data_IF_425738457177
#
_entry.id   IF_425738457177
#
_cell.length_a   1.000
_cell.length_b   1.000
_cell.length_c   1.000
_cell.angle_alpha   90.00
_cell.angle_beta   90.00
_cell.angle_gamma   90.00
#
_symmetry.space_group_name_H-M   'P 1'
#
loop_
_entity.id
_entity.type
_entity.pdbx_description
1 polymer ?
#
# COMPACT_ATOMS: atom_id res chain seq x y z
N UNK A 1 56.84 30.76 34.98
CA UNK A 1 55.64 31.63 34.76
C UNK A 1 55.08 32.92 33.98
N UNK A 2 55.48 33.16 33.02
CA UNK A 2 54.90 34.02 31.96
C UNK A 2 54.60 33.49 30.85
N UNK A 3 54.42 32.05 30.28
CA UNK A 3 54.09 31.44 29.19
C UNK A 3 52.40 31.13 28.93
N UNK A 4 52.27 31.33 29.68
CA UNK A 4 50.15 30.91 29.94
C UNK A 4 49.68 31.91 29.96
N UNK A 5 49.73 33.15 29.66
CA UNK A 5 49.05 34.26 29.60
C UNK A 5 48.38 34.56 28.23
N UNK A 6 49.28 34.34 27.44
CA UNK A 6 49.50 34.94 25.76
C UNK A 6 48.15 33.40 25.13
N UNK A 7 47.94 32.66 25.69
CA UNK A 7 47.21 31.66 24.66
C UNK A 7 45.58 31.96 25.05
N UNK A 8 44.85 33.00 26.32
CA UNK A 8 43.74 32.74 26.35
C UNK A 8 43.38 34.17 25.62
N UNK A 9 44.19 34.76 25.17
CA UNK A 9 43.93 36.28 24.27
C UNK A 9 43.37 36.07 23.01
N UNK A 10 43.65 34.83 22.48
CA UNK A 10 43.90 34.18 21.02
C UNK A 10 42.33 33.56 20.57
N UNK A 11 41.61 32.82 21.68
CA UNK A 11 40.76 32.23 21.35
C UNK A 11 39.05 33.05 21.96
N UNK A 12 38.86 33.96 21.93
CA UNK A 12 37.75 35.09 22.27
C UNK A 12 37.58 36.13 21.30
N UNK A 13 38.57 36.17 20.29
CA UNK A 13 38.39 36.91 19.07
C UNK A 13 37.78 36.04 17.83
N UNK A 14 37.72 34.80 17.94
CA UNK A 14 37.24 33.91 16.72
C UNK A 14 35.33 33.73 16.49
N UNK A 15 34.95 34.51 17.75
CA UNK A 15 33.25 34.37 17.72
C UNK A 15 32.39 35.25 17.47
N UNK A 16 32.87 36.52 17.42
CA UNK A 16 31.98 38.03 16.52
C UNK A 16 32.77 38.59 15.55
N UNK A 17 32.59 37.75 14.13
CA UNK A 17 32.26 38.27 12.93
C UNK A 17 31.78 37.65 11.78
N UNK A 18 30.34 37.90 11.71
CA UNK A 18 29.88 37.18 10.36
C UNK A 18 28.25 36.80 10.55
N UNK A 19 27.70 38.15 11.06
CA UNK A 19 26.43 38.12 10.62
C UNK A 19 25.81 39.31 10.52
N UNK A 20 26.21 39.71 8.98
CA UNK A 20 25.88 40.72 8.07
C UNK A 20 24.52 40.60 7.65
N UNK A 21 23.14 40.78 8.24
CA UNK A 21 22.35 40.51 7.75
C UNK A 21 22.25 41.64 6.77
N UNK A 22 21.92 41.07 5.73
CA UNK A 22 21.57 42.01 4.10
C UNK A 22 20.24 42.31 4.60
N UNK A 23 20.17 43.49 4.80
CA UNK A 23 18.44 44.41 4.98
C UNK A 23 17.80 44.70 3.39
N UNK A 24 17.14 44.05 2.93
CA UNK A 24 16.71 44.31 1.81
C UNK A 24 16.08 45.29 1.80
N UNK A 25 15.99 46.45 1.21
CA UNK A 25 14.93 47.76 1.68
C UNK A 25 13.67 47.16 1.08
N UNK A 26 12.47 47.66 1.76
CA UNK A 26 11.05 47.05 1.38
C UNK A 26 10.23 48.08 0.50
N UNK A 27 11.29 47.73 -0.91
CA UNK A 27 10.20 48.96 -2.42
C UNK A 27 8.87 47.97 -2.44
N UNK A 28 8.16 49.67 -1.86
CA UNK A 28 6.33 48.96 -2.47
C UNK A 28 6.33 49.25 -3.66
N UNK A 29 6.27 47.91 -4.57
CA UNK A 29 5.69 47.53 -5.78
C UNK A 29 4.19 47.43 -5.88
N UNK A 30 3.35 48.59 -6.13
CA UNK A 30 2.03 48.41 -6.78
C UNK A 30 1.10 47.17 -7.41
N UNK A 31 0.75 46.39 -6.70
CA UNK A 31 0.00 45.26 -7.61
C UNK A 31 -0.56 45.44 -8.70
N UNK A 32 -0.33 45.36 -9.68
CA UNK A 32 -1.46 45.03 -10.94
C UNK A 32 -2.59 44.53 -10.63
N UNK A 33 -3.78 45.10 -10.58
CA UNK A 33 -4.80 43.99 -10.33
C UNK A 33 -4.67 42.90 -11.19
N UNK A 34 -4.90 41.92 -10.92
CA UNK A 34 -4.31 41.06 -11.93
C UNK A 34 -6.23 40.02 -12.18
N UNK A 35 -6.23 40.09 -13.83
CA UNK A 35 -7.64 39.66 -13.93
C UNK A 35 -7.50 38.40 -13.19
N UNK A 36 -8.86 38.25 -13.28
CA UNK A 36 -9.31 36.65 -12.64
C UNK A 36 -9.25 36.03 -13.42
N UNK A 37 -8.46 34.73 -13.60
CA UNK A 37 -8.07 33.57 -13.84
C UNK A 37 -9.37 33.11 -13.65
N UNK A 38 -10.44 32.70 -15.03
CA UNK A 38 -11.85 32.08 -14.80
C UNK A 38 -11.14 30.73 -14.03
N UNK A 39 -11.70 30.70 -12.73
CA UNK A 39 -11.69 29.04 -11.82
C UNK A 39 -12.60 28.51 -13.36
N UNK A 40 -11.32 27.20 -14.16
CA UNK A 40 -11.68 26.16 -15.01
C UNK A 40 -12.38 25.05 -14.18
N UNK A 41 -13.51 25.54 -13.37
CA UNK A 41 -14.43 24.28 -12.84
C UNK A 41 -14.07 23.50 -14.16
N UNK A 42 -13.33 22.21 -12.60
CA UNK A 42 -13.41 20.96 -13.62
C UNK A 42 -14.74 20.55 -13.35
N UNK A 43 -15.38 20.51 -14.21
CA UNK A 43 -16.47 19.93 -14.83
C UNK A 43 -16.03 18.50 -14.62
N UNK A 44 -15.89 18.11 -12.90
CA UNK A 44 -16.53 16.57 -12.65
C UNK A 44 -17.24 16.06 -13.78
N UNK A 45 -16.68 15.24 -15.15
CA UNK A 45 -17.70 14.35 -15.79
C UNK A 45 -18.14 13.50 -14.80
N UNK A 46 -19.83 13.68 -14.48
CA UNK A 46 -20.47 12.97 -14.06
C UNK A 46 -21.17 12.21 -15.34
N UNK A 47 -19.86 11.17 -15.02
CA UNK A 47 -20.78 9.83 -15.81
C UNK A 47 -22.12 10.21 -15.49
N UNK A 48 -23.01 10.15 -16.23
CA UNK A 48 -24.36 10.00 -16.24
C UNK A 48 -24.57 8.51 -15.94
N UNK A 49 -24.87 8.17 -14.38
CA UNK A 49 -25.74 7.08 -13.85
C UNK A 49 -26.53 7.21 -14.70
N UNK A 50 -26.70 6.41 -15.69
CA UNK A 50 -27.94 6.00 -16.60
C UNK A 50 -28.45 5.68 -15.18
N UNK A 51 -29.91 6.38 -15.41
CA UNK A 51 -30.95 6.08 -14.47
C UNK A 51 -31.25 4.67 -15.12
N UNK A 52 -31.32 3.61 -14.74
CA UNK A 52 -31.94 2.77 -15.06
C UNK A 52 -33.60 2.80 -15.66
N UNK A 53 -33.79 2.77 -17.12
CA UNK A 53 -34.77 2.58 -17.74
C UNK A 53 -36.05 2.23 -16.87
N UNK A 54 -37.19 2.47 -16.71
CA UNK A 54 -38.75 1.87 -16.55
C UNK A 54 -38.33 0.20 -16.97
N UNK A 55 -37.97 -0.72 -16.15
CA UNK A 55 -38.04 -2.05 -16.57
C UNK A 55 -36.40 -2.59 -16.47
N UNK A 56 -35.92 -2.27 -15.86
CA UNK A 56 -34.43 -2.92 -15.69
C UNK A 56 -34.63 -3.85 -14.46
N UNK A 57 -34.03 -4.68 -14.46
CA UNK A 57 -34.26 -6.05 -13.80
C UNK A 57 -33.93 -5.68 -12.35
N UNK A 58 -34.80 -5.79 -11.28
CA UNK A 58 -33.79 -5.35 -10.20
C UNK A 58 -34.03 -6.71 -9.23
N UNK A 59 -33.19 -7.46 -8.15
CA UNK A 59 -33.32 -8.33 -7.92
C UNK A 59 -32.64 -8.48 -6.39
N UNK A 60 -32.69 -9.64 -5.41
CA UNK A 60 -31.91 -9.86 -4.26
C UNK A 60 -31.96 -11.70 -4.54
N UNK A 61 -30.53 -11.26 -3.83
CA UNK A 61 -29.98 -13.05 -3.38
C UNK A 61 -29.89 -13.05 -2.30
N UNK A 62 -29.85 -13.80 -1.34
CA UNK A 62 -29.40 -14.47 0.17
C UNK A 62 -29.76 -15.78 0.23
N UNK A 63 -28.65 -15.82 1.13
CA UNK A 63 -29.07 -17.60 1.80
C UNK A 63 -30.76 -17.79 2.14
N UNK A 64 -30.97 -19.31 2.16
CA UNK A 64 -32.61 -19.21 2.49
C UNK A 64 -32.40 -20.98 2.87
N UNK A 65 -33.61 -20.55 3.36
CA UNK A 65 -34.37 -22.40 4.09
C UNK A 65 -35.37 -22.98 3.16
N UNK A 66 -36.00 -24.38 2.99
CA UNK A 66 -36.93 -24.49 2.29
C UNK A 66 -38.55 -23.65 3.34
N UNK A 67 -38.28 -22.99 4.27
CA UNK A 67 -39.33 -21.92 4.71
C UNK A 67 -38.93 -20.18 4.38
N UNK A 68 -38.32 -20.22 3.32
CA UNK A 68 -37.67 -18.96 3.41
C UNK A 68 -36.57 -17.70 4.13
N UNK A 69 -36.15 -17.25 4.39
CA UNK A 69 -34.78 -16.10 4.71
C UNK A 69 -34.64 -16.65 6.06
N UNK A 70 -33.45 -17.00 6.30
CA UNK A 70 -32.97 -17.48 7.77
C UNK A 70 -31.84 -16.37 8.24
N UNK A 71 -31.81 -15.28 7.49
CA UNK A 71 -30.97 -14.21 8.47
C UNK A 71 -29.52 -14.17 8.06
N UNK A 72 -28.85 -15.26 7.51
CA UNK A 72 -27.30 -15.95 6.84
C UNK A 72 -26.88 -14.42 5.93
N UNK A 73 -26.41 -14.07 6.03
CA UNK A 73 -25.77 -13.22 4.82
C UNK A 73 -24.60 -14.02 4.16
N UNK A 74 -24.19 -15.32 4.34
CA UNK A 74 -23.63 -16.02 3.26
C UNK A 74 -23.25 -17.39 3.60
N UNK A 75 -22.96 -18.37 3.32
CA UNK A 75 -23.10 -19.38 3.58
C UNK A 75 -21.94 -19.99 4.26
N UNK A 76 -21.92 -20.22 5.41
CA UNK A 76 -19.91 -21.38 5.84
C UNK A 76 -20.80 -22.37 6.60
N UNK A 77 -19.98 -23.58 6.13
CA UNK A 77 -19.96 -25.02 6.10
C UNK A 77 -18.36 -25.62 6.97
N UNK A 78 -19.12 -26.64 7.80
CA UNK A 78 -17.59 -27.48 8.35
C UNK A 78 -18.27 -28.64 7.91
N UNK A 79 -17.20 -29.15 6.95
CA UNK A 79 -17.60 -30.55 6.40
C UNK A 79 -16.21 -31.17 6.15
N UNK A 80 -17.05 -32.80 6.45
CA UNK A 80 -15.60 -33.82 5.96
C UNK A 80 -15.54 -34.28 4.84
N UNK A 81 -14.76 -34.51 4.09
CA UNK A 81 -14.22 -34.90 2.56
C UNK A 81 -15.58 -36.30 2.62
N UNK A 82 -15.53 -35.89 1.08
CA UNK A 82 -17.16 -37.23 1.07
C UNK A 82 -18.39 -37.13 1.62
N UNK A 83 -18.63 -35.87 1.79
CA UNK A 83 -20.11 -35.41 2.90
C UNK A 83 -21.07 -34.56 1.79
N UNK A 84 -22.59 -34.29 1.56
CA UNK A 84 -23.16 -34.21 1.16
C UNK A 84 -24.04 -32.93 1.86
N UNK A 85 -24.62 -31.79 1.43
CA UNK A 85 -25.32 -30.94 2.37
C UNK A 85 -26.05 -30.48 1.07
N UNK A 86 -27.17 -30.45 1.59
CA UNK A 86 -28.62 -29.42 0.68
C UNK A 86 -28.75 -28.51 1.55
N UNK A 87 -28.97 -27.16 0.91
CA UNK A 87 -29.02 -25.82 1.34
C UNK A 87 -30.06 -24.62 0.06
N UNK A 88 -30.66 -24.07 0.30
CA UNK A 88 -31.29 -22.76 -0.49
C UNK A 88 -30.31 -21.60 -0.96
N UNK A 89 -30.76 -21.50 -1.95
CA UNK A 89 -30.74 -19.77 -2.34
C UNK A 89 -31.66 -18.90 -2.43
N UNK A 90 -32.41 -18.07 -2.15
CA UNK A 90 -33.35 -17.56 -2.00
C UNK A 90 -32.92 -16.56 -3.14
N UNK A 91 -33.66 -16.09 -4.06
CA UNK A 91 -33.56 -15.40 -5.28
C UNK A 91 -35.48 -14.45 -5.12
N UNK A 92 -35.65 -13.41 -5.01
CA UNK A 92 -36.35 -12.27 -4.82
C UNK A 92 -36.51 -11.29 -6.07
N UNK A 93 -37.06 -11.33 -6.98
CA UNK A 93 -37.15 -10.80 -8.26
C UNK A 93 -38.13 -9.28 -7.38
N UNK A 94 -38.00 -8.39 -7.77
CA UNK A 94 -38.12 -7.22 -7.50
C UNK A 94 -38.89 -5.76 -8.51
N UNK A 95 -38.84 -6.73 -9.76
CA UNK A 95 -39.80 -6.21 -10.74
C UNK A 95 -41.23 -6.66 -10.65
N UNK A 96 -42.02 -6.11 -12.02
CA UNK A 96 -43.46 -6.10 -12.21
C UNK A 96 -43.37 -7.18 -13.23
N UNK A 97 -42.54 -7.99 -13.77
CA UNK A 97 -42.67 -9.23 -14.09
C UNK A 97 -41.49 -9.88 -14.46
N UNK A 98 -42.53 -11.23 -14.40
CA UNK A 98 -41.16 -12.16 -14.52
C UNK A 98 -39.85 -12.23 -15.01
N UNK A 99 -39.02 -12.89 -14.54
CA UNK A 99 -37.55 -12.52 -14.48
C UNK A 99 -36.99 -14.67 -14.42
N UNK A 100 -36.05 -14.75 -15.63
CA UNK A 100 -35.46 -15.52 -15.90
C UNK A 100 -33.74 -15.43 -15.33
N UNK A 101 -33.30 -15.96 -14.09
CA UNK A 101 -31.76 -15.96 -13.57
C UNK A 101 -31.54 -17.39 -14.68
N UNK A 102 -30.12 -17.23 -14.70
CA UNK A 102 -29.26 -17.97 -14.78
C UNK A 102 -28.61 -18.48 -13.48
N UNK A 103 -28.74 -19.85 -13.01
CA UNK A 103 -28.34 -19.87 -11.38
C UNK A 103 -26.53 -20.65 -11.75
N UNK A 104 -25.36 -20.84 -10.89
CA UNK A 104 -24.84 -21.51 -11.30
C UNK A 104 -23.68 -21.12 -9.86
N UNK A 105 -22.61 -21.98 -9.13
CA UNK A 105 -22.07 -22.51 -8.69
C UNK A 105 -20.49 -21.81 -9.10
N UNK A 106 -19.72 -21.01 -8.40
CA UNK A 106 -18.29 -20.76 -9.10
C UNK A 106 -17.43 -20.43 -7.80
N UNK A 107 -16.04 -20.31 -8.38
CA UNK A 107 -14.62 -20.31 -7.42
C UNK A 107 -14.43 -18.80 -6.75
N UNK A 108 -13.95 -18.87 -5.78
CA UNK A 108 -13.53 -17.53 -5.25
C UNK A 108 -12.07 -17.12 -5.59
N UNK A 109 -11.48 -16.04 -5.91
CA UNK A 109 -9.93 -15.78 -5.68
C UNK A 109 -9.55 -14.26 -5.07
N UNK A 110 -8.84 -14.18 -4.52
CA UNK A 110 -8.42 -12.47 -3.82
C UNK A 110 -7.59 -12.11 -5.36
N UNK A 111 -8.46 -10.46 -5.81
CA UNK A 111 -7.64 -9.90 -6.57
C UNK A 111 -6.64 -9.07 -6.23
N UNK A 112 -5.83 -8.66 -7.13
CA UNK A 112 -4.19 -8.47 -7.06
C UNK A 112 -4.72 -7.12 -6.05
N UNK A 113 -5.68 -6.04 -5.64
CA UNK A 113 -5.87 -5.35 -4.39
C UNK A 113 -6.25 -5.63 -3.24
N UNK A 114 -6.20 -7.29 -3.36
CA UNK A 114 -7.17 -8.08 -2.21
C UNK A 114 -8.32 -8.16 -1.96
N UNK A 115 -9.44 -7.36 -2.82
CA UNK A 115 -11.31 -7.87 -2.95
C UNK A 115 -11.11 -9.43 -3.07
N UNK A 116 -12.12 -9.70 -2.82
CA UNK A 116 -13.03 -11.29 -3.07
C UNK A 116 -13.49 -10.82 -4.01
N UNK A 117 -13.21 -11.88 -4.97
CA UNK A 117 -13.78 -11.99 -6.27
C UNK A 117 -14.56 -13.13 -7.14
N UNK A 118 -15.31 -13.35 -7.78
CA UNK A 118 -15.80 -14.62 -8.45
C UNK A 118 -15.29 -14.83 -9.29
N UNK A 119 -15.04 -15.82 -10.02
CA UNK A 119 -14.90 -16.65 -11.73
C UNK A 119 -16.47 -15.79 -12.58
N UNK A 120 -15.69 -15.04 -13.96
CA UNK A 120 -16.82 -15.60 -14.19
C UNK A 120 -17.30 -16.18 -15.02
N UNK A 121 -18.68 -15.98 -15.51
CA UNK A 121 -19.40 -17.63 -16.09
C UNK A 121 -18.69 -18.29 -17.10
N UNK A 122 -17.93 -17.70 -18.00
CA UNK A 122 -17.23 -17.94 -18.54
C UNK A 122 -15.62 -19.29 -18.48
N UNK A 123 -15.55 -19.00 -17.42
CA UNK A 123 -14.19 -19.77 -16.78
C UNK A 123 -14.86 -21.07 -16.01
N UNK A 124 -14.36 -22.24 -16.13
CA UNK A 124 -15.05 -23.34 -15.49
C UNK A 124 -14.12 -23.63 -14.07
N UNK A 125 -15.44 -24.01 -12.77
CA UNK A 125 -14.64 -23.58 -11.55
C UNK A 125 -14.23 -25.02 -11.38
N UNK A 126 -12.92 -25.36 -10.66
CA UNK A 126 -12.38 -26.59 -10.38
C UNK A 126 -12.60 -26.93 -8.89
N UNK A 127 -12.57 -25.63 -8.12
CA UNK A 127 -13.03 -25.50 -6.44
C UNK A 127 -14.63 -26.06 -6.11
N UNK A 128 -14.78 -25.24 -4.83
CA UNK A 128 -16.11 -25.08 -4.25
C UNK A 128 -17.60 -24.77 -5.67
N UNK A 129 -17.14 -23.94 -6.47
CA UNK A 129 -18.19 -23.88 -7.93
C UNK A 129 -18.18 -25.01 -8.21
N UNK A 130 -17.68 -26.10 -8.62
CA UNK A 130 -17.58 -27.26 -9.25
C UNK A 130 -18.15 -28.47 -8.21
N UNK A 131 -18.41 -28.28 -6.65
CA UNK A 131 -18.99 -29.04 -5.97
C UNK A 131 -20.79 -28.95 -5.81
N UNK A 132 -20.95 -27.56 -6.69
CA UNK A 132 -22.31 -27.09 -6.45
C UNK A 132 -22.92 -27.72 -7.49
N UNK A 133 -24.36 -28.32 -7.34
CA UNK A 133 -25.14 -29.10 -8.22
C UNK A 133 -26.65 -28.40 -7.75
N UNK A 134 -26.90 -27.95 -8.81
CA UNK A 134 -28.73 -27.83 -9.39
C UNK A 134 -29.44 -28.25 -10.10
N UNK A 135 -30.79 -28.51 -9.84
CA UNK A 135 -31.15 -28.80 -10.30
C UNK A 135 -31.73 -28.74 -11.91
N UNK A 136 -31.46 -27.05 -11.92
CA UNK A 136 -31.49 -26.98 -13.27
C UNK A 136 -30.58 -25.09 -13.29
N UNK A 137 -30.10 -25.06 -14.06
CA UNK A 137 -29.37 -23.82 -14.20
C UNK A 137 -30.76 -22.47 -14.81
N UNK A 138 -31.24 -22.77 -14.82
CA UNK A 138 -32.80 -21.46 -15.38
C UNK A 138 -33.70 -21.35 -14.55
N UNK A 139 -34.16 -20.41 -13.87
CA UNK A 139 -34.60 -19.85 -13.23
C UNK A 139 -35.80 -19.22 -13.56
N UNK A 140 -37.07 -19.18 -13.28
CA UNK A 140 -38.21 -18.32 -13.76
C UNK A 140 -38.75 -17.26 -12.83
N UNK A 141 -38.67 -16.61 -11.37
CA UNK A 141 -39.38 -16.18 -10.66
C UNK A 141 -40.19 -15.07 -11.02
N UNK A 142 -41.27 -15.40 -10.89
CA UNK A 142 -42.71 -14.61 -11.02
C UNK A 142 -42.48 -12.83 -10.42
N UNK A 143 -43.21 -12.29 -10.97
CA UNK A 143 -42.96 -10.42 -10.70
C UNK A 143 -43.16 -10.21 -9.29
N UNK A 144 -42.69 -9.74 -8.25
CA UNK A 144 -42.82 -9.17 -6.88
C UNK A 144 -42.97 -10.44 -6.21
N UNK A 145 -42.31 -11.13 -6.20
CA UNK A 145 -41.98 -12.67 -5.92
C UNK A 145 -40.81 -13.82 -5.05
N UNK A 146 -40.66 -14.55 -4.47
CA UNK A 146 -39.49 -14.85 -3.93
C UNK A 146 -39.72 -16.41 -4.17
N UNK A 147 -38.35 -16.93 -5.10
CA UNK A 147 -38.10 -18.25 -5.20
C UNK A 147 -36.85 -18.84 -4.17
N UNK A 148 -37.23 -19.64 -3.41
CA UNK A 148 -36.11 -20.39 -2.70
C UNK A 148 -35.16 -22.01 -3.69
N UNK A 149 -34.37 -21.72 -4.24
CA UNK A 149 -33.89 -22.65 -5.00
C UNK A 149 -32.84 -23.67 -4.06
N UNK A 150 -33.19 -24.96 -4.19
CA UNK A 150 -32.12 -25.76 -3.20
C UNK A 150 -31.00 -26.64 -4.40
N UNK A 151 -30.05 -26.45 -3.84
CA UNK A 151 -28.51 -26.71 -4.40
C UNK A 151 -28.15 -28.15 -3.52
N UNK A 152 -27.45 -28.80 -3.94
CA UNK A 152 -26.42 -29.58 -3.04
C UNK A 152 -24.85 -29.35 -3.43
N UNK A 153 -24.37 -29.27 -2.39
CA UNK A 153 -22.81 -29.28 -1.87
C UNK A 153 -22.33 -30.74 -2.03
N UNK A 154 -21.56 -30.95 -2.88
CA UNK A 154 -21.07 -32.28 -2.72
C UNK A 154 -19.09 -32.24 -2.34
N UNK A 155 -19.12 -32.27 -1.44
CA UNK A 155 -17.14 -32.42 -1.07
C UNK A 155 -16.82 -33.60 -1.55
N UNK A 156 -15.77 -33.63 -2.52
CA UNK A 156 -15.36 -34.69 -3.23
C UNK A 156 -14.26 -35.50 -1.87
N UNK A 157 -14.00 -36.92 -2.04
CA UNK A 157 -13.52 -37.48 -0.91
C UNK A 157 -12.41 -37.61 -1.09
N UNK A 158 -11.83 -36.73 -2.39
CA UNK A 158 -10.39 -36.28 -2.11
C UNK A 158 -9.71 -34.42 -2.01
N UNK A 159 -11.31 -33.70 -1.33
CA UNK A 159 -11.23 -32.78 -0.84
C UNK A 159 -9.38 -31.92 -0.33
N UNK A 160 -8.65 -31.55 -0.87
CA UNK A 160 -7.75 -30.88 0.37
C UNK A 160 -8.38 -30.07 1.61
N UNK A 161 -7.44 -30.51 2.91
CA UNK A 161 -8.26 -29.81 3.84
C UNK A 161 -7.88 -28.16 4.05
N UNK A 162 -9.09 -27.66 4.83
CA UNK A 162 -8.75 -26.36 4.93
C UNK A 162 -10.08 -25.34 4.50
N UNK A 163 -9.49 -24.40 4.23
CA UNK A 163 -10.45 -23.27 3.64
C UNK A 163 -10.57 -23.43 2.17
N UNK A 164 -11.81 -23.19 1.52
CA UNK A 164 -12.48 -23.60 0.25
C UNK A 164 -13.31 -22.18 -0.19
N UNK A 165 -13.08 -21.21 -1.10
CA UNK A 165 -14.20 -20.43 -0.90
C UNK A 165 -14.31 -20.32 -2.59
N UNK A 166 -15.99 -20.23 -2.20
CA UNK A 166 -16.71 -20.07 -4.10
C UNK A 166 -17.96 -19.06 -3.79
N UNK A 167 -19.10 -19.07 -4.83
CA UNK A 167 -19.85 -18.84 -4.40
C UNK A 167 -21.33 -18.85 -5.14
N UNK A 168 -22.59 -18.72 -5.10
CA UNK A 168 -24.20 -19.16 -5.96
C UNK A 168 -24.45 -17.99 -7.06
N UNK A 169 -24.07 -17.88 -7.97
CA UNK A 169 -24.23 -16.60 -8.39
C UNK A 169 -26.12 -16.94 -9.40
N UNK A 170 -26.55 -15.70 -9.49
CA UNK A 170 -27.89 -15.20 -10.06
C UNK A 170 -27.54 -14.07 -10.96
N UNK A 171 -27.35 -14.64 -12.15
CA UNK A 171 -27.27 -13.50 -13.40
C UNK A 171 -28.56 -13.75 -14.04
N UNK A 172 -28.68 -12.18 -14.90
CA UNK A 172 -29.63 -12.06 -15.80
C UNK A 172 -28.69 -11.08 -16.98
N UNK A 173 -28.90 -11.71 -18.16
CA UNK A 173 -28.13 -11.27 -19.49
C UNK A 173 -29.22 -10.25 -20.38
N UNK A 174 -28.90 -8.98 -20.45
CA UNK A 174 -29.98 -7.72 -20.41
C UNK A 174 -29.51 -7.04 -21.99
N UNK A 175 -29.88 -7.06 -22.81
CA UNK A 175 -29.53 -6.06 -23.90
C UNK A 175 -29.73 -4.64 -23.52
N UNK A 176 -28.59 -3.84 -23.38
CA UNK A 176 -28.55 -2.59 -23.16
C UNK A 176 -27.81 -1.87 -24.77
N UNK A 177 -28.79 -0.29 -24.63
CA UNK A 177 -28.19 -0.05 -25.80
C UNK A 177 -27.43 1.12 -25.52
N UNK A 178 -25.89 1.06 -25.79
CA UNK A 178 -25.15 2.20 -25.52
C UNK A 178 -25.00 3.79 -25.75
N UNK A 179 -24.48 4.58 -25.29
CA UNK A 179 -24.50 6.28 -26.16
C UNK A 179 -24.00 6.42 -27.45
N UNK A 180 -23.95 5.20 -28.22
CA UNK A 180 -23.49 5.63 -30.06
C UNK A 180 -24.78 5.03 -30.22
N UNK A 181 -25.93 3.78 -29.60
CA UNK A 181 -26.57 3.39 -30.48
C UNK A 181 -26.49 1.81 -30.97
N UNK A 182 -25.25 1.67 -29.97
CA UNK A 182 -25.06 0.11 -29.85
C UNK A 182 -25.55 -1.18 -29.26
N UNK A 183 -26.00 -2.24 -29.68
CA UNK A 183 -26.81 -2.65 -28.52
C UNK A 183 -25.26 -4.01 -27.92
N UNK A 184 -25.24 -3.72 -26.78
CA UNK A 184 -24.31 -4.42 -25.91
C UNK A 184 -25.00 -5.48 -24.37
N UNK A 185 -24.93 -7.13 -24.28
CA UNK A 185 -25.26 -7.87 -23.99
C UNK A 185 -24.32 -7.23 -22.50
N UNK A 186 -25.13 -6.79 -21.29
CA UNK A 186 -25.12 -6.84 -20.33
C UNK A 186 -25.23 -8.02 -19.27
N UNK A 187 -24.11 -8.54 -18.99
CA UNK A 187 -24.52 -9.32 -17.70
C UNK A 187 -24.30 -8.88 -15.79
N UNK A 188 -25.56 -8.85 -15.90
CA UNK A 188 -25.09 -8.34 -14.48
C UNK A 188 -25.78 -9.53 -13.29
N UNK A 189 -25.03 -9.28 -12.39
CA UNK A 189 -24.70 -11.02 -11.51
C UNK A 189 -24.67 -10.31 -10.20
N UNK A 190 -25.29 -11.37 -9.22
CA UNK A 190 -25.68 -10.77 -7.58
C UNK A 190 -25.01 -11.81 -7.16
N UNK A 191 -24.37 -12.77 -6.27
CA UNK A 191 -23.85 -13.70 -5.91
C UNK A 191 -23.66 -13.59 -4.06
N UNK A 192 -24.28 -14.97 -3.79
CA UNK A 192 -23.95 -14.88 -2.25
C UNK A 192 -22.56 -15.93 -2.00
N UNK A 193 -21.96 -15.48 -1.15
CA UNK A 193 -19.85 -16.18 -0.70
C UNK A 193 -20.39 -17.86 -0.42
N UNK A 194 -19.50 -18.71 -0.66
CA UNK A 194 -19.43 -19.76 -0.14
C UNK A 194 -18.21 -19.86 0.67
N UNK A 195 -18.25 -20.05 2.10
CA UNK A 195 -16.89 -20.62 2.58
C UNK A 195 -16.98 -21.73 3.22
N UNK A 196 -16.08 -22.85 2.65
CA UNK A 196 -16.46 -24.53 3.40
C UNK A 196 -14.65 -24.68 3.84
N UNK A 197 -15.17 -24.91 5.48
CA UNK A 197 -14.14 -25.56 5.72
C UNK A 197 -13.87 -27.38 5.62
N UNK A 198 -12.95 -27.82 5.27
CA UNK A 198 -12.70 -29.00 4.92
C UNK A 198 -11.91 -29.57 6.04
N UNK A 199 -12.49 -30.71 7.05
CA UNK A 199 -11.99 -31.27 7.76
C UNK A 199 -10.52 -31.70 7.52
N UNK A 200 -9.48 -31.51 8.56
CA UNK A 200 -8.22 -31.99 8.06
C UNK A 200 -7.51 -31.43 9.19
N UNK A 201 -5.86 -31.24 9.07
CA UNK A 201 -5.05 -30.60 9.21
C UNK A 201 -5.00 -29.09 8.99
N UNK A 202 -5.05 -27.89 9.97
CA UNK A 202 -4.77 -26.64 9.69
C UNK A 202 -3.70 -26.58 9.59
N UNK A 203 -3.33 -25.26 8.73
CA UNK A 203 -1.89 -25.08 8.43
C UNK A 203 -1.86 -23.52 8.09
N UNK A 204 -2.41 -22.61 9.29
CA UNK A 204 -2.64 -21.04 8.57
C UNK A 204 -0.80 -20.48 8.28
N UNK A 205 -0.16 -20.20 7.19
CA UNK A 205 0.92 -19.69 7.47
C UNK A 205 0.77 -18.64 5.83
N UNK A 206 1.53 -17.44 6.36
CA UNK A 206 1.63 -16.42 5.77
C UNK A 206 3.06 -16.02 5.57
N UNK A 207 3.24 -15.44 4.40
CA UNK A 207 4.78 -15.62 4.04
C UNK A 207 4.71 -13.90 3.30
N UNK A 208 6.11 -13.01 3.96
CA UNK A 208 6.25 -11.95 3.12
C UNK A 208 7.45 -11.89 1.78
N UNK A 209 7.28 -11.87 0.92
CA UNK A 209 8.72 -11.85 -0.04
C UNK A 209 8.43 -10.41 -1.30
N UNK A 210 9.45 -10.81 -1.74
CA UNK A 210 9.41 -8.95 -2.96
C UNK A 210 9.79 -8.03 -2.14
N UNK A 211 9.89 -8.06 -0.64
CA UNK A 211 10.23 -6.40 -0.49
C UNK A 211 11.73 -5.68 -1.28
N UNK A 212 10.88 -4.54 -1.69
CA UNK A 212 11.98 -3.42 -2.12
C UNK A 212 11.61 -2.11 -1.69
N UNK A 213 12.67 -1.22 -1.21
CA UNK A 213 12.85 -0.19 -1.03
C UNK A 213 13.61 0.70 -1.48
N UNK A 214 12.67 2.21 -1.88
CA UNK A 214 13.35 3.13 -2.50
C UNK A 214 13.10 4.22 -1.15
N UNK A 215 13.96 4.91 -1.37
CA UNK A 215 14.14 6.65 -0.96
C UNK A 215 14.76 7.04 -1.71
N UNK A 216 13.45 8.70 -1.79
CA UNK A 216 14.00 10.02 -2.31
C UNK A 216 13.76 11.02 -1.53
N UNK A 217 15.56 11.98 -1.77
CA UNK A 217 16.03 12.63 -1.21
C UNK A 217 14.84 14.15 -1.59
N UNK A 218 14.52 14.86 -0.99
CA UNK A 218 14.38 16.66 -1.52
C UNK A 218 15.65 17.41 -1.45
N UNK A 219 15.97 18.23 -2.58
CA UNK A 219 16.94 19.25 -2.36
C UNK A 219 16.73 19.69 -1.41
N UNK A 220 16.18 20.09 -0.07
CA UNK A 220 16.18 20.97 1.11
C UNK A 220 16.22 19.76 1.95
N UNK A 221 17.18 19.25 2.38
CA UNK A 221 17.95 18.21 3.63
C UNK A 221 16.37 18.22 4.98
N UNK A 222 16.20 19.80 5.31
CA UNK A 222 15.83 19.52 6.33
C UNK A 222 14.17 19.32 6.26
N UNK A 223 13.36 18.95 5.20
CA UNK A 223 12.03 18.10 4.80
C UNK A 223 12.02 16.85 5.16
N UNK A 224 13.21 16.10 4.63
CA UNK A 224 13.47 14.80 5.19
C UNK A 224 13.15 14.68 3.62
N UNK A 225 13.08 12.62 3.45
CA UNK A 225 12.61 12.69 2.19
C UNK A 225 11.52 11.53 2.35
N UNK A 226 11.17 10.98 0.91
CA UNK A 226 9.91 10.08 1.06
C UNK A 226 10.37 8.83 0.84
N UNK A 227 10.04 7.77 1.58
CA UNK A 227 10.75 6.28 1.76
C UNK A 227 9.48 5.33 1.21
N UNK A 228 9.50 4.71 -0.10
CA UNK A 228 8.43 4.40 -0.47
C UNK A 228 9.23 2.87 -0.26
N UNK A 229 7.94 1.51 -0.06
CA UNK A 229 8.36 0.04 0.42
C UNK A 229 7.15 -0.43 -0.15
N UNK A 230 7.32 -1.69 -0.88
CA UNK A 230 6.69 -2.29 -1.85
C UNK A 230 7.32 -3.83 -1.11
N UNK A 231 6.08 -4.49 -0.74
CA UNK A 231 6.20 -5.75 -0.54
C UNK A 231 5.15 -6.69 -0.88
N UNK A 232 5.08 -8.49 -0.78
CA UNK A 232 4.22 -8.84 -1.46
C UNK A 232 3.79 -9.64 -0.80
N UNK A 233 2.45 -10.25 -0.05
CA UNK A 233 2.10 -10.87 1.01
C UNK A 233 1.47 -12.47 -0.03
N UNK A 234 1.64 -13.53 0.61
CA UNK A 234 1.08 -14.53 0.52
C UNK A 234 0.66 -15.33 1.58
N UNK A 235 -0.21 -16.01 1.45
CA UNK A 235 -1.11 -16.95 1.62
C UNK A 235 -0.59 -18.45 1.40
N UNK A 236 0.43 -18.63 2.06
CA UNK A 236 0.61 -20.13 1.95
C UNK A 236 0.56 -21.30 2.31
N UNK A 237 -0.41 -20.62 3.20
CA UNK A 237 -1.58 -21.68 4.71
C UNK A 237 -2.61 -22.07 3.63
N UNK A 238 -3.28 -23.17 4.76
CA UNK A 238 -4.49 -23.96 3.99
C UNK A 238 -5.66 -23.41 4.32
N UNK A 239 -5.61 -22.31 5.42
CA UNK A 239 -6.76 -21.64 5.97
C UNK A 239 -6.89 -19.95 5.56
N UNK A 240 -7.94 -19.01 5.44
CA UNK A 240 -8.08 -17.99 4.88
C UNK A 240 -7.55 -17.24 5.93
N UNK A 241 -6.84 -16.09 5.90
CA UNK A 241 -6.17 -15.26 6.77
C UNK A 241 -6.59 -13.51 6.27
N UNK A 242 -6.52 -13.07 7.65
CA UNK A 242 -6.39 -11.43 7.53
C UNK A 242 -5.13 -11.23 8.34
N UNK A 243 -5.50 -10.12 8.52
CA UNK A 243 -4.18 -9.72 9.36
C UNK A 243 -3.59 -8.15 9.59
N UNK A 244 -2.58 -7.41 10.27
CA UNK A 244 -2.03 -6.31 10.75
C UNK A 244 -0.94 -6.20 10.27
N UNK A 245 -0.80 -5.32 8.93
CA UNK A 245 0.98 -4.96 8.75
C UNK A 245 1.21 -3.57 9.48
N UNK A 246 2.65 -3.32 9.46
CA UNK A 246 2.97 -2.68 10.31
C UNK A 246 4.60 -2.50 9.61
N UNK A 247 5.20 -1.34 9.01
CA UNK A 247 6.39 -0.60 8.33
C UNK A 247 6.55 -0.11 9.30
N UNK A 248 8.49 -0.33 9.66
CA UNK A 248 9.01 0.47 10.43
C UNK A 248 10.40 0.71 9.49
N UNK A 249 11.04 2.03 9.42
CA UNK A 249 12.07 3.00 9.07
C UNK A 249 13.20 2.96 10.50
N UNK A 250 14.24 2.19 10.45
CA UNK A 250 15.32 2.82 10.97
C UNK A 250 16.76 2.97 9.89
N UNK A 251 17.85 4.03 11.25
CA UNK A 251 18.83 4.50 10.38
C UNK A 251 19.99 3.62 11.50
N UNK A 252 21.29 3.62 11.50
CA UNK A 252 22.10 3.18 11.78
C UNK A 252 22.04 3.01 13.55
N UNK A 253 22.53 1.89 13.80
CA UNK A 253 22.27 1.55 15.05
C UNK A 253 21.15 1.64 15.55
N UNK A 254 19.71 0.82 14.69
CA UNK A 254 18.68 0.97 15.29
C UNK A 254 17.38 1.73 15.47
N UNK A 255 18.41 3.56 15.29
CA UNK A 255 17.52 4.35 15.51
C UNK A 255 15.74 4.76 14.72
N UNK A 256 15.26 4.72 16.01
CA UNK A 256 13.15 4.89 14.99
C UNK A 256 13.37 5.95 14.27
N UNK A 257 13.55 6.05 12.76
CA UNK A 257 13.15 7.06 12.12
C UNK A 257 11.79 7.54 11.66
N UNK A 258 11.56 6.17 11.40
CA UNK A 258 9.79 6.60 10.53
C UNK A 258 9.33 5.08 11.07
N UNK A 259 7.52 5.03 11.20
CA UNK A 259 6.67 4.17 10.95
C UNK A 259 5.57 4.56 10.55
N UNK A 260 4.88 3.14 10.01
CA UNK A 260 3.76 3.37 9.27
C UNK A 260 2.23 3.33 10.57
N UNK A 261 1.33 3.67 10.49
CA UNK A 261 0.14 3.14 11.52
C UNK A 261 -0.06 2.27 10.85
N UNK A 262 -1.24 1.04 11.30
CA UNK A 262 -1.19 -0.27 11.35
C UNK A 262 -2.24 -0.26 9.80
N UNK A 263 -1.89 -0.75 8.90
CA UNK A 263 -2.81 -1.39 7.75
C UNK A 263 -3.45 -2.88 8.29
N UNK A 264 -4.81 -2.98 7.78
CA UNK A 264 -5.77 -3.90 7.68
C UNK A 264 -4.75 -4.62 6.90
N UNK A 265 -4.72 -6.41 6.89
CA UNK A 265 -4.23 -6.84 5.46
C UNK A 265 -5.79 -7.82 4.89
N UNK A 266 -6.11 -7.33 4.17
CA UNK A 266 -8.12 -8.05 3.63
C UNK A 266 -7.39 -8.96 3.65
N UNK A 267 -9.04 -10.56 3.13
CA UNK A 267 -9.04 -11.31 3.46
C UNK A 267 -7.83 -12.19 2.35
N UNK A 268 -7.16 -13.12 2.59
CA UNK A 268 -6.55 -13.69 1.36
C UNK A 268 -7.13 -15.31 2.01
N UNK A 269 -7.46 -15.62 0.70
CA UNK A 269 -7.68 -16.99 0.67
C UNK A 269 -6.59 -17.69 -0.10
N UNK A 270 -6.26 -19.17 1.00
CA UNK A 270 -5.53 -20.07 0.35
C UNK A 270 -5.03 -20.15 -0.57
N UNK A 271 -3.52 -19.75 -1.15
CA UNK A 271 -2.88 -19.58 -2.06
C UNK A 271 -2.82 -18.23 -2.83
N UNK A 272 -3.66 -17.12 -2.53
CA UNK A 272 -3.49 -15.66 -2.96
C UNK A 272 -2.31 -14.91 -2.38
N UNK A 273 -2.36 -14.04 -3.10
CA UNK A 273 -1.49 -13.23 -3.05
C UNK A 273 -1.36 -11.50 -3.40
N UNK A 274 -0.94 -10.86 -2.35
CA UNK A 274 -1.38 -9.50 -2.81
C UNK A 274 -0.02 -8.61 -2.52
N UNK A 275 0.12 -7.45 -3.34
CA UNK A 275 1.27 -6.75 -3.24
C UNK A 275 0.66 -4.88 -2.80
N UNK A 276 1.64 -4.77 -1.62
CA UNK A 276 1.12 -3.79 -0.70
C UNK A 276 2.54 -2.55 -0.93
N UNK A 277 2.32 -1.29 -1.86
CA UNK A 277 3.03 -0.26 -1.66
C UNK A 277 2.62 0.91 -0.62
N UNK A 278 3.93 1.10 0.65
CA UNK A 278 3.37 1.74 1.68
C UNK A 278 4.50 3.07 1.14
N UNK A 279 4.44 4.81 1.85
CA UNK A 279 5.05 6.05 1.52
C UNK A 279 4.96 6.18 2.68
N UNK A 280 6.39 7.02 3.52
CA UNK A 280 6.64 7.35 4.52
C UNK A 280 7.49 8.46 4.04
N UNK A 281 6.84 9.46 4.67
CA UNK A 281 7.77 10.72 4.11
C UNK A 281 8.13 11.41 5.20
N UNK A 282 9.07 12.40 5.07
CA UNK A 282 9.54 12.96 6.47
C UNK A 282 10.81 12.20 6.83
N UNK A 283 11.26 10.86 6.15
CA UNK A 283 12.23 10.07 6.59
C UNK A 283 13.79 10.94 6.45
N UNK A 284 14.70 11.08 7.52
CA UNK A 284 15.68 11.71 7.24
C UNK A 284 16.94 11.14 6.74
N UNK A 285 17.60 11.03 5.70
CA UNK A 285 18.19 10.43 5.14
C UNK A 285 19.83 9.96 6.30
N UNK A 286 19.70 8.58 6.28
CA UNK A 286 20.63 8.69 7.58
C UNK A 286 22.40 7.60 7.35
N UNK A 287 22.26 7.39 6.17
CA UNK A 287 23.17 7.04 5.69
C UNK A 287 22.71 5.58 5.28
N UNK A 288 22.98 4.44 5.76
CA UNK A 288 22.08 3.06 6.05
C UNK A 288 20.68 2.89 6.68
N UNK A 289 19.48 2.80 5.53
CA UNK A 289 18.00 2.95 6.40
C UNK A 289 17.75 1.46 6.14
N UNK A 290 17.68 0.94 7.35
CA UNK A 290 16.60 -0.49 6.78
C UNK A 290 14.94 -0.27 7.33
N UNK A 291 14.46 -0.82 6.21
CA UNK A 291 12.49 -1.11 6.36
C UNK A 291 12.95 -2.19 6.75
N UNK A 292 11.74 -2.56 8.08
CA UNK A 292 11.18 -3.68 8.16
C UNK A 292 9.94 -3.95 8.62
N UNK A 293 9.33 -4.68 7.45
CA UNK A 293 7.89 -5.47 7.60
C UNK A 293 7.61 -6.26 8.48
N UNK A 294 6.85 -5.81 9.39
CA UNK A 294 6.06 -6.98 10.09
C UNK A 294 4.58 -7.10 9.97
N UNK A 295 3.80 -8.13 9.87
CA UNK A 295 2.41 -8.55 9.89
C UNK A 295 2.17 -9.82 10.37
N UNK A 296 0.92 -9.29 11.05
CA UNK A 296 0.56 -10.14 12.17
C UNK A 296 -0.66 -10.99 11.63
N UNK A 297 -0.59 -12.26 11.18
CA UNK A 297 -1.83 -13.05 10.47
C UNK A 297 -2.86 -13.37 11.35
N UNK A 298 -4.08 -13.29 11.24
CA UNK A 298 -5.09 -13.92 11.75
C UNK A 298 -5.98 -14.91 11.38
N UNK A 299 -6.29 -15.33 11.78
CA UNK A 299 -7.73 -16.27 10.89
C UNK A 299 -8.77 -15.76 12.34
N UNK A 300 -10.38 -16.10 11.89
CA UNK A 300 -11.11 -15.75 12.75
C UNK A 300 -11.07 -16.01 14.27
N UNK A 301 -10.67 -17.03 14.23
CA UNK A 301 -10.81 -17.28 15.60
C UNK A 301 -9.65 -17.32 16.79
N UNK A 302 -8.22 -16.94 15.91
CA UNK A 302 -6.96 -16.95 16.90
C UNK A 302 -5.76 -15.80 15.38
N UNK A 303 -4.89 -15.54 16.88
CA UNK A 303 -3.69 -14.75 16.10
C UNK A 303 -2.62 -15.08 16.04
N UNK A 304 -1.80 -15.49 14.78
CA UNK A 304 -0.37 -16.22 14.64
C UNK A 304 0.47 -15.20 14.78
N UNK A 305 1.98 -16.13 15.37
CA UNK A 305 3.15 -15.40 15.60
C UNK A 305 3.08 -14.08 14.09
N UNK A 306 3.95 -13.25 14.82
CA UNK A 306 4.37 -12.01 13.62
C UNK A 306 5.28 -12.60 12.17
N UNK A 307 4.88 -12.05 11.62
CA UNK A 307 6.13 -12.62 10.19
C UNK A 307 7.07 -11.12 10.07
N UNK A 308 8.44 -11.25 9.91
CA UNK A 308 8.94 -10.03 9.88
C UNK A 308 9.79 -10.65 8.69
N UNK A 309 9.63 -9.23 7.47
CA UNK A 309 10.90 -9.13 6.97
C UNK A 309 11.49 -7.87 6.49
N UNK A 310 13.24 -7.67 6.32
CA UNK A 310 13.70 -6.56 6.38
C UNK A 310 14.76 -6.30 5.48
N UNK A 311 14.56 -5.02 4.66
CA UNK A 311 15.69 -4.43 3.28
C UNK A 311 16.24 -3.22 3.96
N UNK A 312 18.01 -2.99 3.65
CA UNK A 312 18.35 -2.10 3.86
C UNK A 312 18.97 -1.19 2.33
N UNK A 313 18.74 -0.11 2.36
CA UNK A 313 18.99 0.82 1.14
C UNK A 313 20.06 1.62 2.04
N UNK A 314 21.32 2.03 0.89
CA UNK A 314 22.52 3.36 1.21
C UNK A 314 21.09 4.59 0.95
N UNK A 315 21.42 5.52 1.82
CA UNK A 315 20.79 6.49 1.35
C UNK A 315 21.38 8.13 1.86
N UNK A 316 22.45 7.93 1.82
CA UNK A 316 24.07 9.23 2.15
C UNK A 316 22.99 10.48 2.40
N UNK A 317 23.70 11.08 3.08
CA UNK A 317 22.96 13.25 3.35
C UNK A 317 23.49 13.69 2.75
N UNK A 318 23.60 13.49 0.97
CA UNK A 318 24.65 13.97 0.57
C UNK A 318 25.06 15.95 0.80
N UNK A 319 23.64 16.36 1.16
CA UNK A 319 23.69 17.81 1.45
C UNK A 319 24.61 18.02 2.49
N UNK A 320 24.56 17.26 3.53
CA UNK A 320 25.35 17.20 4.84
C UNK A 320 26.97 17.20 4.53
N UNK A 321 27.17 16.13 3.71
CA UNK A 321 28.49 15.44 3.44
C UNK A 321 28.70 16.84 2.73
N UNK A 322 28.00 17.25 1.49
CA UNK A 322 28.68 18.36 0.62
C UNK A 322 29.44 19.74 1.49
N UNK A 323 28.26 19.92 2.50
CA UNK A 323 28.65 21.33 3.62
C UNK A 323 29.95 21.09 4.57
N UNK A 324 30.08 19.94 4.48
CA UNK A 324 31.23 18.97 5.09
C UNK A 324 32.41 19.36 4.67
N UNK A 325 32.46 18.84 3.78
CA UNK A 325 33.63 18.72 2.71
C UNK A 325 34.10 20.20 2.73
N UNK A 326 33.16 21.28 2.15
CA UNK A 326 33.06 22.76 1.98
C UNK A 326 34.33 23.35 3.11
N UNK A 327 33.41 23.10 4.34
CA UNK A 327 34.06 23.57 5.44
C UNK A 327 35.10 22.85 6.12
N UNK A 328 35.73 21.69 5.46
CA UNK A 328 37.04 20.85 5.70
C UNK A 328 38.09 21.24 4.63
N UNK A 329 37.72 22.11 3.28
CA UNK A 329 38.10 22.90 2.37
C UNK A 329 38.78 24.19 2.96
N UNK A 330 37.65 24.89 3.34
CA UNK A 330 38.12 25.97 4.19
C UNK A 330 38.85 26.11 4.98
N UNK A 331 38.79 25.00 6.11
CA UNK A 331 39.95 25.07 7.43
C UNK A 331 41.25 24.82 6.40
N UNK A 332 41.41 23.76 5.94
CA UNK A 332 42.59 23.51 5.56
C UNK A 332 43.15 24.73 4.33
N UNK A 333 42.20 25.19 3.79
CA UNK A 333 42.89 26.86 2.95
C UNK A 333 43.64 27.96 4.05
N UNK A 334 42.42 28.12 4.96
CA UNK A 334 42.88 28.68 6.40
C UNK A 334 44.30 28.41 7.12
N UNK A 335 44.38 27.23 7.08
CA UNK A 335 45.88 26.59 7.65
C UNK A 335 47.06 26.72 6.88
N UNK A 336 46.83 26.43 5.44
CA UNK A 336 47.71 26.88 4.55
C UNK A 336 48.15 28.41 4.75
N UNK A 337 47.12 29.09 4.71
CA UNK A 337 47.19 30.54 4.82
C UNK A 337 48.07 31.15 6.09
N UNK A 338 47.75 30.22 7.16
CA UNK A 338 48.19 30.52 8.79
C UNK A 338 50.05 30.28 8.69
N UNK A 339 50.04 28.62 8.35
CA UNK A 339 51.46 28.05 7.45
C UNK A 339 52.13 29.24 6.71
N UNK A 340 51.73 29.35 6.25
CA UNK A 340 52.67 30.54 5.32
C UNK A 340 52.62 31.65 5.88
N UNK A 341 51.64 32.64 6.56
CA UNK A 341 51.84 33.95 6.73
C UNK A 341 53.46 33.79 8.29
N UNK A 342 53.24 32.58 8.89
CA UNK A 342 54.22 32.23 10.37
C UNK A 342 55.50 31.85 9.37
N UNK A 343 55.61 31.11 8.29
CA UNK A 343 57.19 31.12 7.47
C UNK A 343 57.80 32.57 6.80
N UNK A 344 56.37 32.97 6.49
CA UNK A 344 57.38 34.93 5.98
C UNK A 344 57.30 35.14 6.97
N UNK A 345 56.98 34.99 8.11
CA UNK A 345 57.47 36.18 9.53
C UNK A 345 58.64 35.84 10.18
N UNK A 346 59.37 34.34 9.79
CA UNK A 346 60.28 33.80 10.31
C UNK A 346 61.46 33.50 9.75
N UNK A 347 61.25 34.37 8.48
CA UNK A 347 62.65 34.94 7.45
C UNK A 347 63.34 35.91 8.47
N UNK A 348 64.52 35.52 8.51
CA UNK A 348 65.72 36.67 8.72
C UNK A 348 65.65 37.76 7.92
N UNK A 349 66.12 38.98 8.70
CA UNK A 349 66.16 40.69 7.38
C UNK A 349 67.50 40.00 7.22
N UNK A 350 67.57 40.49 5.82
CA UNK A 350 68.80 40.42 4.70
C UNK A 350 69.90 40.83 5.73
N UNK A 351 71.11 40.26 6.08
CA UNK A 351 72.36 41.42 6.85
C UNK A 351 72.21 42.03 6.07
N UNK A 352 72.48 42.92 6.26
CA UNK A 352 73.26 44.83 5.51
C UNK A 352 74.29 44.30 5.66
N UNK A 353 75.36 43.95 4.71
CA UNK A 353 76.86 44.06 4.68
C UNK A 353 77.04 45.90 4.72
N UNK A 354 77.50 45.95 5.52
CA UNK A 354 78.13 47.37 5.56
C UNK A 354 79.62 47.44 5.20
N UNK A 355 80.05 47.42 3.69
CA UNK A 355 81.35 47.97 2.82
C UNK A 355 81.62 48.93 3.96
N UNK A 356 82.70 48.73 4.73
CA UNK A 356 83.73 49.39 5.64
C UNK A 356 84.99 50.04 3.55
N UNK A 357 84.54 51.16 3.58
CA UNK A 357 85.39 52.16 2.72
C UNK A 357 86.86 52.56 3.11
N UNK A 358 88.01 52.05 3.30
CA UNK A 358 88.88 51.97 3.70
C UNK A 358 89.68 53.57 2.55
N UNK A 359 89.99 54.43 3.60
CA UNK A 359 90.91 55.60 2.84
C UNK A 359 92.29 55.45 2.65
N UNK A 360 92.67 55.87 1.62
CA UNK A 360 93.75 56.34 0.98
C UNK A 360 94.77 56.91 1.90
#
# INVERSE_FOLDING_TARGET
VTTLRHLRRAATALLVSSISVLAVPAGASAVPATAAVPATAAVAAAFPVAMAAPGDARWAVQPSTDRGPDGRDYFIYDNAPGTERTDHLGITNLTDTPQTFTVYGTDAYTTADGAFALLPASQSPADVGSWVTLASRAYTVPANTRLDVPFRLSVPGNASPGDHAGGLVASIAESATDANGQTVLVDRRIAVRIYLTVAGPARPEMTIDGLRVAHTQPVNPATGGTTTITYRLRNTGNLRLTGASTVRVTGPAGWRLAATDTLAVPELLPGSEITITEQITGVQPAGLLTATVSVVPSTPDTLLGPVTLGASLWAPPWVLIGLLALLLIWALYRLVRYVRARRKAARPAPEVVETVETPA
#
